data_IF_803185757001
#
_entry.id   IF_803185757001
#
_cell.length_a   1.000
_cell.length_b   1.000
_cell.length_c   1.000
_cell.angle_alpha   90.00
_cell.angle_beta   90.00
_cell.angle_gamma   90.00
#
_symmetry.space_group_name_H-M   'P 1'
#
loop_
_entity.id
_entity.type
_entity.pdbx_description
1 polymer ?
#
# COMPACT_ATOMS: atom_id res chain seq x y z
N UNK A 1 -16.03 1.17 17.35
CA UNK A 1 -15.33 1.46 16.38
C UNK A 1 -13.57 0.84 15.69
N UNK A 2 -13.78 0.77 14.49
CA UNK A 2 -12.52 -0.19 14.19
C UNK A 2 -11.40 1.16 13.30
N UNK A 3 -9.74 -0.08 13.44
CA UNK A 3 -8.72 1.27 13.04
C UNK A 3 -8.48 0.23 12.01
N UNK A 4 -7.70 0.98 10.90
CA UNK A 4 -6.74 0.05 9.97
C UNK A 4 -5.75 0.82 9.68
N UNK A 5 -4.38 0.60 10.00
CA UNK A 5 -2.93 1.00 9.84
C UNK A 5 -2.67 0.77 8.77
N UNK A 6 -2.79 1.04 7.48
CA UNK A 6 -2.22 1.06 6.15
C UNK A 6 -0.60 1.77 6.09
N UNK A 7 0.10 0.57 5.67
CA UNK A 7 1.59 0.90 6.15
C UNK A 7 2.20 0.77 4.35
N UNK A 8 2.84 1.89 3.98
CA UNK A 8 4.05 1.33 2.75
C UNK A 8 5.47 0.66 3.47
N UNK A 9 5.45 -0.27 2.45
CA UNK A 9 6.54 -1.36 3.58
C UNK A 9 8.11 -0.44 3.56
N UNK A 10 8.66 -0.71 4.00
CA UNK A 10 10.24 0.54 4.95
C UNK A 10 11.00 -0.01 3.47
N UNK A 11 12.75 0.45 3.54
CA UNK A 11 13.70 0.74 2.32
C UNK A 11 13.84 -0.71 2.09
N UNK A 12 13.65 -0.84 0.72
CA UNK A 12 14.01 -2.61 0.59
C UNK A 12 15.84 -2.26 -0.15
N UNK A 13 16.15 -3.38 0.04
CA UNK A 13 17.84 -3.60 -0.43
C UNK A 13 17.77 -2.99 -1.90
N UNK A 14 18.75 -1.97 -2.35
CA UNK A 14 18.42 -1.23 -3.71
C UNK A 14 19.43 -2.16 -5.10
N UNK A 15 19.88 -2.65 -4.26
CA UNK A 15 21.23 -3.48 -5.59
C UNK A 15 21.29 -5.34 -5.54
N UNK A 16 19.99 -5.64 -4.70
CA UNK A 16 19.99 -7.27 -4.96
C UNK A 16 20.23 -7.43 -7.04
N UNK A 17 21.25 -7.61 -7.37
CA UNK A 17 21.34 -7.74 -8.49
C UNK A 17 20.73 -9.44 -9.34
N UNK A 18 19.76 -9.76 -9.41
CA UNK A 18 18.71 -10.46 -10.01
C UNK A 18 19.48 -10.58 -11.31
N UNK A 19 20.44 -10.43 -11.66
CA UNK A 19 20.68 -9.96 -13.43
C UNK A 19 21.18 -11.22 -14.36
N UNK A 20 20.63 -11.73 -13.69
CA UNK A 20 20.73 -13.72 -14.93
C UNK A 20 19.65 -14.17 -14.56
N UNK A 21 18.64 -13.83 -13.62
CA UNK A 21 17.05 -14.93 -13.23
C UNK A 21 16.54 -14.82 -14.66
N UNK A 22 16.11 -15.75 -14.69
CA UNK A 22 14.15 -15.64 -15.57
C UNK A 22 13.33 -15.13 -15.26
N UNK A 23 13.94 -14.56 -13.50
CA UNK A 23 12.25 -14.45 -12.53
C UNK A 23 12.10 -12.93 -13.19
N UNK A 24 10.80 -12.44 -13.45
CA UNK A 24 10.25 -11.11 -13.94
C UNK A 24 10.30 -10.25 -12.70
N UNK A 25 10.10 -9.34 -12.98
CA UNK A 25 10.61 -7.71 -12.37
C UNK A 25 9.52 -8.26 -10.85
N UNK A 26 8.03 -8.52 -11.18
CA UNK A 26 7.66 -8.77 -10.05
C UNK A 26 8.19 -9.55 -9.15
N UNK A 27 8.26 -11.18 -9.78
CA UNK A 27 8.60 -11.79 -8.68
C UNK A 27 10.59 -11.27 -8.03
N UNK A 28 10.94 -10.53 -8.28
CA UNK A 28 12.06 -10.13 -8.21
C UNK A 28 12.21 -9.14 -7.09
N UNK A 29 10.84 -7.72 -7.19
CA UNK A 29 10.43 -7.35 -6.32
C UNK A 29 10.13 -8.46 -4.98
N UNK A 30 9.35 -9.03 -5.01
CA UNK A 30 8.93 -10.18 -4.06
C UNK A 30 9.90 -10.64 -3.37
N UNK A 31 10.87 -10.87 -3.81
CA UNK A 31 12.12 -11.69 -3.15
C UNK A 31 13.43 -10.65 -2.43
N UNK A 32 12.76 -9.49 -2.91
CA UNK A 32 14.03 -7.98 -2.28
C UNK A 32 13.58 -8.06 -1.11
N UNK A 33 14.62 -8.42 0.18
CA UNK A 33 14.37 -8.24 1.22
C UNK A 33 14.61 -6.52 1.92
N UNK A 34 13.76 -6.31 2.98
CA UNK A 34 14.37 -5.30 3.51
C UNK A 34 15.74 -4.86 3.90
N UNK A 35 16.79 -3.52 3.41
CA UNK A 35 17.78 -3.28 3.80
C UNK A 35 17.76 -3.31 5.50
N UNK A 36 18.88 -3.16 5.97
CA UNK A 36 19.27 -2.36 7.46
C UNK A 36 18.53 -1.26 7.79
N UNK A 37 18.68 -0.12 6.92
CA UNK A 37 17.91 1.16 7.05
C UNK A 37 16.49 1.12 6.98
N UNK A 38 16.40 -0.19 6.15
CA UNK A 38 14.41 -0.74 6.15
C UNK A 38 14.28 -1.45 7.51
N UNK A 39 14.87 -2.39 8.15
CA UNK A 39 14.47 -2.71 9.37
C UNK A 39 14.54 -1.49 10.44
N UNK A 40 15.55 -1.34 10.60
CA UNK A 40 15.56 -0.01 11.55
C UNK A 40 14.47 1.00 11.54
N UNK A 41 13.95 1.38 10.50
CA UNK A 41 13.08 2.50 10.19
C UNK A 41 11.67 1.59 10.73
N UNK A 42 11.60 0.39 9.92
CA UNK A 42 9.66 -0.45 10.68
C UNK A 42 9.96 -0.55 12.01
N UNK A 43 11.14 -0.74 12.63
CA UNK A 43 11.03 -0.83 14.00
C UNK A 43 10.77 -0.02 14.84
N UNK A 44 11.23 1.60 14.60
CA UNK A 44 11.29 3.03 14.94
C UNK A 44 9.58 2.97 14.84
N UNK A 45 9.16 2.89 13.69
CA UNK A 45 7.69 3.09 13.31
C UNK A 45 6.95 1.59 14.65
N UNK A 46 7.00 0.87 14.19
CA UNK A 46 6.12 -0.62 15.08
C UNK A 46 6.49 -0.39 16.09
N UNK A 47 7.78 0.32 17.29
CA UNK A 47 7.65 1.08 18.79
C UNK A 47 6.66 2.44 19.19
N UNK A 48 6.62 3.53 18.09
CA UNK A 48 6.07 4.30 17.74
C UNK A 48 4.73 4.48 17.88
N UNK A 49 4.10 3.72 16.91
CA UNK A 49 2.63 3.45 16.69
C UNK A 49 2.13 2.31 17.04
N UNK A 50 2.24 1.48 16.95
CA UNK A 50 1.84 -0.16 17.10
C UNK A 50 2.35 -0.54 18.25
N UNK A 51 2.34 -0.05 19.57
CA UNK A 51 3.11 -0.67 20.75
C UNK A 51 2.20 -1.76 21.61
N UNK A 52 0.89 -1.37 21.58
CA UNK A 52 -0.18 -2.09 22.79
C UNK A 52 -1.60 -2.51 22.08
N UNK A 53 -1.78 -1.99 21.04
CA UNK A 53 -3.55 -2.59 20.34
C UNK A 53 -3.56 -2.95 19.31
N UNK A 54 -2.73 -3.96 18.43
CA UNK A 54 -2.62 -4.75 17.25
C UNK A 54 -3.10 -6.08 17.61
N UNK A 55 -3.88 -6.19 16.77
CA UNK A 55 -4.47 -7.83 16.84
C UNK A 55 -4.37 -8.68 15.83
N UNK A 56 -4.30 -7.97 14.74
CA UNK A 56 -4.74 -8.12 13.40
C UNK A 56 -3.18 -7.65 12.75
N UNK A 57 -1.95 -8.49 12.06
CA UNK A 57 -1.34 -8.21 10.81
C UNK A 57 -1.16 -9.12 9.49
N UNK A 58 -1.22 -8.02 8.61
CA UNK A 58 -1.37 -8.61 7.37
C UNK A 58 -0.28 -8.05 6.57
N UNK A 59 0.23 -8.46 5.67
CA UNK A 59 1.03 -8.04 4.43
C UNK A 59 0.97 -8.51 3.39
N UNK A 60 1.30 -7.92 1.98
CA UNK A 60 1.67 -8.40 0.72
C UNK A 60 2.18 -9.40 0.89
N UNK A 61 3.07 -10.22 0.18
CA UNK A 61 3.73 -11.42 -0.08
C UNK A 61 5.45 -11.13 -0.11
N UNK A 62 5.67 -9.84 0.08
CA UNK A 62 6.80 -9.10 0.30
C UNK A 62 7.23 -8.83 1.58
N UNK A 63 7.17 -9.57 2.77
CA UNK A 63 6.99 -9.67 3.92
C UNK A 63 8.85 -10.05 4.51
N UNK A 64 9.27 -9.87 5.44
CA UNK A 64 10.03 -10.27 6.37
C UNK A 64 9.52 -10.12 7.66
N UNK A 65 9.79 -11.12 8.38
CA UNK A 65 9.69 -11.60 9.90
C UNK A 65 9.50 -10.26 10.64
N UNK A 66 8.32 -10.66 11.37
CA UNK A 66 7.97 -9.44 12.74
C UNK A 66 8.52 -10.16 14.07
N UNK A 67 9.14 -10.28 15.16
CA UNK A 67 9.23 -11.00 16.17
C UNK A 67 8.06 -10.93 16.96
N UNK A 68 7.40 -12.21 17.31
CA UNK A 68 6.08 -12.72 17.66
C UNK A 68 4.72 -12.66 17.66
N UNK A 69 4.56 -12.30 16.72
CA UNK A 69 3.34 -11.59 15.62
C UNK A 69 3.13 -12.53 14.26
N UNK A 70 1.73 -13.41 14.38
CA UNK A 70 1.83 -14.21 13.21
C UNK A 70 1.31 -12.92 11.95
N UNK A 71 2.30 -13.06 10.93
CA UNK A 71 1.48 -12.11 9.84
C UNK A 71 0.77 -13.29 9.03
N UNK A 72 -0.49 -12.58 8.26
CA UNK A 72 -1.35 -13.23 7.60
C UNK A 72 -0.88 -12.85 6.08
N UNK A 73 0.00 -13.30 5.43
CA UNK A 73 0.33 -13.53 3.77
C UNK A 73 -1.23 -12.89 3.21
N UNK A 74 -1.21 -11.87 3.09
CA UNK A 74 -2.86 -11.43 1.96
C UNK A 74 -2.36 -11.40 0.91
N UNK A 75 -2.84 -11.67 -0.34
CA UNK A 75 -2.09 -11.01 -2.09
C UNK A 75 -3.40 -10.10 -2.19
N UNK A 76 -4.22 -9.70 -1.99
CA UNK A 76 -4.93 -8.46 -2.24
C UNK A 76 -4.21 -7.24 -1.37
N UNK A 77 -3.36 -7.29 -0.77
CA UNK A 77 -2.65 -5.91 -0.32
C UNK A 77 -1.10 -5.97 -1.26
N UNK A 78 -0.75 -6.93 -1.97
CA UNK A 78 0.11 -6.64 -3.26
C UNK A 78 0.70 -5.15 -4.12
N UNK A 79 1.24 -5.07 -4.54
CA UNK A 79 1.47 -3.67 -5.38
C UNK A 79 0.83 -4.20 -6.71
N UNK A 80 0.71 -2.83 -6.96
CA UNK A 80 -0.05 -3.40 -8.60
C UNK A 80 0.93 -3.83 -9.84
N UNK A 81 0.53 -5.07 -10.00
CA UNK A 81 0.89 -6.22 -11.09
C UNK A 81 0.71 -4.88 -12.52
N UNK A 82 2.70 -4.64 -12.99
CA UNK A 82 2.93 -3.65 -13.88
C UNK A 82 2.52 -3.83 -15.57
N UNK A 83 2.67 -5.30 -15.50
CA UNK A 83 2.68 -6.49 -16.96
C UNK A 83 3.79 -6.30 -17.52
N UNK A 84 3.75 -6.22 -19.28
CA UNK A 84 4.46 -5.80 -19.75
C UNK A 84 4.67 -4.60 -20.42
N UNK A 85 5.85 -3.54 -20.14
CA UNK A 85 5.97 -2.42 -19.94
C UNK A 85 6.88 -2.07 -21.46
N UNK A 86 7.55 -3.02 -21.99
CA UNK A 86 8.30 -2.91 -23.40
C UNK A 86 8.22 -1.56 -24.35
N UNK A 87 6.84 -1.33 -24.32
CA UNK A 87 6.20 -0.74 -25.46
C UNK A 87 5.57 0.61 -24.46
N UNK A 88 5.70 0.90 -23.32
CA UNK A 88 5.21 2.03 -22.24
C UNK A 88 5.26 3.09 -22.30
N UNK A 89 5.07 4.67 -22.54
CA UNK A 89 5.57 5.34 -22.39
C UNK A 89 6.04 6.04 -20.80
N UNK A 90 6.66 6.75 -20.43
CA UNK A 90 6.92 7.20 -18.89
C UNK A 90 6.02 8.15 -18.36
N UNK A 91 5.05 8.69 -19.03
CA UNK A 91 3.58 9.06 -18.16
C UNK A 91 2.70 8.15 -17.86
N UNK A 92 2.96 6.62 -17.93
CA UNK A 92 1.90 5.90 -18.26
C UNK A 92 1.43 5.30 -16.31
N UNK A 93 2.36 6.22 -15.82
CA UNK A 93 1.75 6.13 -14.16
C UNK A 93 0.48 6.79 -14.46
N UNK A 94 0.50 8.38 -14.32
CA UNK A 94 -0.10 9.37 -14.46
C UNK A 94 -1.41 9.45 -15.55
N UNK A 95 -1.04 8.60 -16.54
CA UNK A 95 -2.62 8.33 -17.34
C UNK A 95 -3.43 7.11 -16.47
N UNK A 96 -2.69 6.41 -15.88
CA UNK A 96 -3.39 5.72 -14.67
C UNK A 96 -3.90 5.80 -13.82
N UNK A 97 -3.74 7.18 -13.34
CA UNK A 97 -4.06 7.67 -12.09
C UNK A 97 -5.19 8.87 -12.42
N UNK A 98 -5.43 8.96 -13.68
CA UNK A 98 -6.33 10.05 -14.08
C UNK A 98 -7.39 8.90 -15.17
N UNK A 99 -6.98 7.94 -15.63
CA UNK A 99 -7.71 6.56 -15.98
C UNK A 99 -8.16 5.72 -15.54
N UNK A 100 -8.69 4.77 -14.53
CA UNK A 100 -9.36 3.78 -14.05
C UNK A 100 -9.12 2.24 -14.81
N UNK A 101 -9.31 2.29 -15.95
CA UNK A 101 -9.42 1.67 -16.99
C UNK A 101 -7.86 0.83 -17.61
N UNK A 102 -7.22 2.14 -17.73
CA UNK A 102 -5.45 2.07 -18.40
C UNK A 102 -4.93 0.70 -17.86
N UNK A 103 -4.44 -0.03 -18.56
CA UNK A 103 -3.53 -0.97 -18.65
C UNK A 103 -2.47 -1.73 -19.04
N UNK A 104 -1.40 -2.02 -18.84
CA UNK A 104 -0.68 -2.88 -19.58
C UNK A 104 -0.67 -4.03 -19.93
N UNK A 105 -0.69 -4.33 -21.04
CA UNK A 105 -0.51 -6.24 -21.68
C UNK A 105 -0.41 -6.91 -20.15
N UNK A 106 -0.70 -7.84 -19.87
CA UNK A 106 -0.81 -8.68 -18.86
C UNK A 106 -0.31 -7.94 -16.97
N UNK A 107 -0.92 -6.72 -17.30
CA UNK A 107 -0.75 -5.81 -16.07
C UNK A 107 -2.37 -5.84 -15.14
N UNK A 108 -2.49 -5.26 -14.31
CA UNK A 108 -3.76 -4.51 -13.60
C UNK A 108 -3.97 -3.06 -13.84
N UNK A 109 -5.20 -2.75 -14.45
CA UNK A 109 -5.61 -1.31 -14.08
C UNK A 109 -5.80 -1.12 -12.85
N UNK A 110 -6.07 0.52 -12.47
CA UNK A 110 -5.76 1.36 -11.09
C UNK A 110 -7.56 0.53 -10.61
N UNK A 111 -8.57 0.37 -11.38
CA UNK A 111 -9.93 -0.45 -10.91
C UNK A 111 -9.92 -1.40 -10.52
N UNK A 112 -9.03 -2.22 -11.13
CA UNK A 112 -8.86 -3.96 -11.06
C UNK A 112 -7.93 -3.77 -9.29
N UNK A 113 -7.45 -3.06 -9.23
CA UNK A 113 -6.00 -2.94 -7.88
C UNK A 113 -6.96 -2.60 -6.94
N UNK A 114 -8.07 -1.46 -7.44
CA UNK A 114 -9.07 -0.47 -6.47
C UNK A 114 -9.71 -1.65 -5.87
N UNK A 115 -10.83 -2.22 -6.69
CA UNK A 115 -11.34 -3.60 -6.24
C UNK A 115 -10.54 -4.93 -5.29
N UNK A 116 -9.95 -4.99 -5.80
CA UNK A 116 -9.09 -6.25 -5.24
C UNK A 116 -8.76 -5.95 -3.62
N UNK A 117 -8.13 -4.59 -3.45
CA UNK A 117 -7.53 -4.03 -2.06
C UNK A 117 -9.27 -3.86 -1.36
N UNK A 118 -9.82 -3.01 -1.89
CA UNK A 118 -10.81 -2.97 -0.96
C UNK A 118 -11.62 -4.56 -0.78
N UNK A 119 -11.68 -5.27 -1.41
CA UNK A 119 -12.28 -6.90 -1.52
C UNK A 119 -11.35 -7.18 0.22
N UNK A 120 -10.08 -6.65 0.36
CA UNK A 120 -9.15 -7.13 1.46
C UNK A 120 -9.55 -6.45 2.63
N UNK A 121 -9.56 -5.33 2.63
CA UNK A 121 -10.19 -4.46 3.76
C UNK A 121 -11.68 -4.65 4.49
N UNK A 122 -12.98 -5.39 2.89
CA UNK A 122 -13.50 -5.73 3.80
C UNK A 122 -13.70 -7.21 4.74
N UNK A 123 -12.61 -8.13 4.22
CA UNK A 123 -12.08 -9.19 4.75
C UNK A 123 -11.76 -8.54 6.38
N UNK A 124 -10.70 -7.76 6.05
CA UNK A 124 -10.02 -7.33 7.61
C UNK A 124 -10.63 -7.07 8.40
N UNK A 125 -11.66 -5.95 7.86
CA UNK A 125 -13.03 -5.71 8.57
C UNK A 125 -13.92 -6.24 9.42
N UNK A 126 -14.03 -7.62 8.46
CA UNK A 126 -15.48 -8.52 9.13
C UNK A 126 -14.43 -9.55 9.83
N UNK A 127 -13.48 -9.64 10.05
CA UNK A 127 -12.42 -10.40 11.33
C UNK A 127 -12.35 -9.85 12.95
N UNK A 128 -12.62 -8.08 11.97
CA UNK A 128 -12.32 -7.73 13.57
C UNK A 128 -13.34 -7.28 14.52
N UNK A 129 -13.58 -7.37 15.61
CA UNK A 129 -14.36 -6.86 16.83
C UNK A 129 -14.42 -5.09 16.75
N UNK A 130 -15.16 -4.26 17.06
CA UNK A 130 -15.06 -3.11 17.93
C UNK A 130 -14.18 -3.02 18.81
N UNK A 131 -13.54 -1.39 18.45
CA UNK A 131 -12.15 -1.40 19.22
C UNK A 131 -11.03 -2.02 18.99
N UNK A 132 -11.02 -2.91 17.77
CA UNK A 132 -9.96 -3.27 17.29
C UNK A 132 -9.03 -2.47 16.33
N UNK A 133 -7.53 -3.00 16.23
CA UNK A 133 -6.99 -2.30 15.35
C UNK A 133 -6.00 -3.42 14.66
N UNK A 134 -6.19 -3.20 13.17
CA UNK A 134 -5.22 -4.27 12.10
C UNK A 134 -3.69 -3.03 11.70
N UNK A 135 -3.02 -3.52 11.17
CA UNK A 135 -2.03 -3.12 10.24
C UNK A 135 -2.01 -3.93 9.03
N UNK A 136 -1.77 -3.06 8.19
CA UNK A 136 -1.86 -3.54 6.30
C UNK A 136 0.08 -3.57 5.78
N UNK A 137 0.21 -3.91 5.46
CA UNK A 137 1.48 -3.75 5.21
C UNK A 137 1.25 -3.69 3.35
N UNK A 138 1.86 -2.52 2.84
CA UNK A 138 1.31 -2.54 1.17
C UNK A 138 2.35 -1.95 0.37
N UNK A 139 1.89 -1.16 -0.87
CA UNK A 139 2.89 -0.73 -1.81
C UNK A 139 2.05 0.95 -2.00
N UNK A 140 3.08 1.70 -2.24
CA UNK A 140 2.64 3.16 -2.94
C UNK A 140 1.87 3.31 -3.80
N UNK A 141 1.86 2.46 -5.02
CA UNK A 141 0.75 2.93 -6.09
C UNK A 141 -0.73 2.09 -5.74
N UNK A 142 -0.72 0.70 -4.81
CA UNK A 142 -1.77 0.11 -4.23
C UNK A 142 -2.23 0.90 -3.52
N UNK A 143 -1.36 1.60 -2.58
CA UNK A 143 -2.64 2.39 -1.31
C UNK A 143 -2.77 3.65 -2.07
N UNK A 144 -2.52 3.86 -3.02
CA UNK A 144 -2.71 5.61 -3.56
C UNK A 144 -3.97 4.87 -4.70
N UNK A 145 -4.20 3.77 -4.92
CA UNK A 145 -5.37 3.50 -5.68
C UNK A 145 -6.65 3.11 -4.63
N UNK A 146 -6.26 2.33 -3.64
CA UNK A 146 -6.93 1.87 -2.96
C UNK A 146 -7.90 3.41 -2.03
N UNK A 147 -6.91 4.61 -1.49
CA UNK A 147 -7.48 5.48 -0.88
C UNK A 147 -8.58 6.47 -1.47
N UNK A 148 -7.71 6.21 -3.81
CA UNK A 148 -8.73 6.92 -4.23
C UNK A 148 -10.61 6.48 -4.40
N UNK A 149 -10.98 4.93 -3.57
CA UNK A 149 -12.20 4.41 -3.13
C UNK A 149 -12.86 5.83 -2.24
N UNK A 150 -12.38 6.55 -1.90
CA UNK A 150 -12.79 7.20 -0.70
C UNK A 150 -12.20 9.23 -0.72
N UNK A 151 -10.88 9.16 -1.27
CA UNK A 151 -10.35 10.36 -1.95
C UNK A 151 -10.41 10.96 -3.26
N UNK A 152 -10.98 12.36 -3.47
CA UNK A 152 -10.68 12.48 -4.42
C UNK A 152 -8.97 12.94 -5.13
N UNK A 153 -9.02 12.48 -6.62
CA UNK A 153 -7.43 12.72 -6.79
C UNK A 153 -7.09 14.73 -7.56
N UNK A 154 -6.93 15.09 -6.86
CA UNK A 154 -7.17 16.86 -7.40
C UNK A 154 -5.88 17.12 -8.22
N UNK A 155 -4.43 16.59 -8.30
CA UNK A 155 -3.55 16.75 -9.27
C UNK A 155 -2.57 15.59 -8.70
N UNK A 156 -1.63 15.64 -10.17
CA UNK A 156 -0.64 14.81 -9.64
C UNK A 156 0.52 14.89 -11.12
N UNK A 157 2.16 14.86 -10.53
CA UNK A 157 3.05 15.06 -11.16
C UNK A 157 4.03 14.03 -11.37
N UNK A 158 4.56 13.85 -12.58
CA UNK A 158 5.69 12.65 -12.76
C UNK A 158 6.60 12.90 -12.42
N UNK A 159 7.36 14.11 -12.42
CA UNK A 159 8.40 14.46 -12.56
C UNK A 159 8.87 14.01 -10.83
N UNK A 160 8.16 14.57 -9.96
CA UNK A 160 8.63 13.92 -9.06
C UNK A 160 7.67 13.72 -8.00
N UNK A 161 6.79 12.70 -9.15
CA UNK A 161 6.24 11.55 -8.38
C UNK A 161 5.13 11.99 -7.04
N UNK A 162 4.85 13.17 -7.10
CA UNK A 162 3.65 13.94 -6.39
C UNK A 162 2.22 13.40 -6.72
N UNK A 163 1.65 13.26 -5.76
CA UNK A 163 0.04 13.19 -5.89
C UNK A 163 -0.91 14.29 -4.82
N UNK A 164 -2.40 14.58 -5.00
CA UNK A 164 -2.65 15.34 -4.19
C UNK A 164 -4.06 14.83 -4.20
N UNK A 165 -4.06 14.09 -3.05
CA UNK A 165 -5.47 13.36 -2.51
C UNK A 165 -6.22 14.35 -1.64
N UNK A 166 -7.25 14.18 -1.91
CA UNK A 166 -8.54 14.82 -0.77
C UNK A 166 -9.31 13.86 -0.34
N UNK A 167 -9.57 13.78 1.61
CA UNK A 167 -10.78 13.39 2.02
C UNK A 167 -11.66 14.22 2.06
N UNK A 168 -13.21 14.36 1.82
CA UNK A 168 -13.72 15.79 1.90
C UNK A 168 -13.41 16.67 1.63
N UNK A 169 -12.84 17.65 2.27
CA UNK A 169 -11.79 19.26 2.43
C UNK A 169 -10.89 19.10 3.12
N UNK A 170 -10.54 17.67 3.67
CA UNK A 170 -8.92 17.64 4.39
C UNK A 170 -8.00 16.87 3.03
N UNK A 171 -6.93 17.25 2.74
CA UNK A 171 -5.85 17.13 2.25
C UNK A 171 -5.16 16.10 2.81
N UNK A 172 -5.16 14.13 2.00
CA UNK A 172 -4.19 13.44 3.01
C UNK A 172 -2.88 13.17 2.31
N UNK A 173 -2.69 13.52 1.13
CA UNK A 173 -1.51 13.53 0.39
C UNK A 173 -1.56 14.68 -0.30
N UNK A 174 -0.06 15.73 -0.50
CA UNK A 174 0.33 16.54 -1.32
C UNK A 174 1.61 16.26 -1.78
N UNK A 175 1.93 15.33 -1.52
CA UNK A 175 3.76 15.16 -2.09
C UNK A 175 3.92 13.74 -2.79
N UNK A 176 5.02 13.07 -2.78
CA UNK A 176 5.83 11.41 -3.07
C UNK A 176 5.51 11.11 -1.90
N UNK A 177 4.97 10.05 -1.77
CA UNK A 177 5.58 8.76 -1.02
C UNK A 177 6.60 8.98 0.00
N UNK A 178 6.82 9.05 1.34
CA UNK A 178 7.76 8.53 2.09
C UNK A 178 8.04 7.31 2.01
N UNK A 179 9.23 6.46 2.88
CA UNK A 179 9.17 5.12 2.82
C UNK A 179 10.03 4.87 4.26
N UNK A 180 9.38 4.47 5.41
CA UNK A 180 7.77 3.95 5.12
C UNK A 180 7.10 5.01 5.29
N UNK A 181 5.66 4.53 5.43
CA UNK A 181 4.54 5.79 5.70
C UNK A 181 3.36 5.19 5.52
N UNK A 182 2.46 5.68 6.76
CA UNK A 182 1.33 5.15 7.24
C UNK A 182 0.39 5.89 7.03
N UNK A 183 -0.90 5.30 6.98
CA UNK A 183 -2.06 6.19 6.93
C UNK A 183 -2.91 5.18 7.74
N UNK A 184 -3.82 6.31 8.60
CA UNK A 184 -5.05 5.61 9.71
C UNK A 184 -5.95 5.80 8.75
N UNK A 185 -6.62 4.74 9.16
CA UNK A 185 -7.96 4.79 8.53
C UNK A 185 -9.21 4.12 9.31
N UNK A 186 -10.26 5.08 9.75
CA UNK A 186 -10.93 5.15 11.00
C UNK A 186 -12.38 4.48 10.55
N UNK A 187 -13.27 3.43 10.52
CA UNK A 187 -14.64 2.80 10.20
C UNK A 187 -14.80 2.74 11.48
N UNK A 188 -16.92 3.11 11.10
CA UNK A 188 -17.85 2.61 11.88
C UNK A 188 -17.68 1.24 11.97
N UNK A 189 -18.51 0.51 13.55
CA UNK A 189 -19.62 -0.88 13.83
C UNK A 189 -19.84 -1.44 12.26
N UNK A 190 -20.33 -0.53 11.67
CA UNK A 190 -21.02 -1.14 10.22
C UNK A 190 -19.85 -0.79 9.49
N UNK A 191 -18.69 -0.99 9.45
CA UNK A 191 -17.78 -1.25 8.55
C UNK A 191 -17.58 0.32 7.32
N UNK A 192 -18.74 1.38 7.39
CA UNK A 192 -18.34 2.69 6.85
C UNK A 192 -17.12 3.63 7.51
N UNK A 193 -16.54 3.76 6.26
CA UNK A 193 -15.15 5.13 6.86
C UNK A 193 -15.27 6.42 7.50
N UNK A 194 -15.03 6.78 7.99
CA UNK A 194 -15.75 7.94 8.48
C UNK A 194 -14.00 8.92 8.88
N UNK A 195 -13.14 8.14 8.85
CA UNK A 195 -11.73 9.42 8.53
C UNK A 195 -10.49 8.76 8.15
N UNK A 196 -9.86 9.99 7.51
CA UNK A 196 -8.62 8.98 6.98
C UNK A 196 -7.77 10.42 7.23
N UNK A 197 -6.37 9.62 8.28
CA UNK A 197 -5.02 10.56 8.51
C UNK A 197 -3.95 10.10 8.15
N UNK A 198 -2.91 10.64 7.46
CA UNK A 198 -1.36 10.54 7.08
C UNK A 198 -1.27 10.98 8.78
N UNK A 199 0.17 9.95 9.06
CA UNK A 199 0.69 10.06 10.51
C UNK A 199 1.80 9.72 10.28
#
# INVERSE_FOLDING_TARGET
MKTIYLVRHSVPYKNISYKNSLLDDYTQNILTPLSDEGETRAKEITDKYFSNNIKHLYSSEYSSETNNITINIFPYFNERKLGNTKNIKEDFWLKQLKDENIKAPNGESQKEVRNRMLKGIKIVLNSMIDNESAVIISHATAITFLLMNWCELIDASLEDKKRHLKYKNKTIINDSFKTPEIFKLTFTSKNKIIEITRI
#
